data_IF_930352658240
#
_entry.id   IF_930352658240
#
_cell.length_a   1.000
_cell.length_b   1.000
_cell.length_c   1.000
_cell.angle_alpha   90.00
_cell.angle_beta   90.00
_cell.angle_gamma   90.00
#
_symmetry.space_group_name_H-M   'P 1'
#
loop_
_entity.id
_entity.type
_entity.pdbx_description
1 polymer ?
#
# COMPACT_ATOMS: atom_id res chain seq x y z
N UNK A 1 6.69 -32.42 -44.61
CA UNK A 1 8.10 -31.54 -44.28
C UNK A 1 8.57 -31.90 -42.59
N UNK A 2 7.34 -31.46 -41.79
CA UNK A 2 7.82 -30.95 -40.51
C UNK A 2 7.75 -32.95 -40.16
N UNK A 3 7.18 -33.28 -40.16
CA UNK A 3 6.59 -35.03 -40.11
C UNK A 3 7.74 -35.62 -40.18
N UNK A 4 8.74 -35.83 -41.50
CA UNK A 4 9.91 -36.19 -42.13
C UNK A 4 10.70 -35.76 -41.82
N UNK A 5 11.10 -34.48 -41.90
CA UNK A 5 12.47 -33.85 -41.33
C UNK A 5 13.07 -32.98 -39.90
N UNK A 6 11.87 -32.86 -39.23
CA UNK A 6 11.59 -32.23 -38.32
C UNK A 6 12.49 -31.52 -37.48
N UNK A 7 13.32 -32.66 -37.19
CA UNK A 7 14.47 -31.68 -36.07
C UNK A 7 15.73 -31.24 -36.74
N UNK A 8 16.18 -31.75 -38.52
CA UNK A 8 17.06 -31.20 -39.05
C UNK A 8 17.01 -29.77 -39.82
N UNK A 9 15.71 -29.62 -40.26
CA UNK A 9 15.34 -28.40 -40.37
C UNK A 9 15.42 -27.37 -40.03
N UNK A 10 14.61 -27.86 -38.68
CA UNK A 10 14.56 -26.44 -37.31
C UNK A 10 16.03 -25.98 -37.14
N UNK A 11 17.00 -27.44 -37.00
CA UNK A 11 17.81 -26.94 -36.66
C UNK A 11 19.06 -25.99 -37.28
N UNK A 12 18.85 -26.22 -38.81
CA UNK A 12 18.83 -25.55 -39.83
C UNK A 12 18.43 -24.36 -40.05
N UNK A 13 17.13 -24.10 -39.64
CA UNK A 13 16.69 -22.66 -39.82
C UNK A 13 17.12 -21.92 -38.57
N UNK A 14 17.21 -22.47 -37.28
CA UNK A 14 17.94 -21.76 -36.32
C UNK A 14 19.60 -21.06 -36.59
N UNK A 15 20.32 -22.18 -36.97
CA UNK A 15 21.72 -21.83 -37.70
C UNK A 15 21.83 -20.59 -38.36
N UNK A 16 20.78 -20.80 -39.46
CA UNK A 16 21.34 -19.76 -40.63
C UNK A 16 20.53 -18.27 -40.20
N UNK A 17 18.87 -18.30 -39.27
CA UNK A 17 19.10 -16.95 -38.40
C UNK A 17 20.00 -16.42 -37.71
N UNK A 18 20.27 -17.42 -36.63
CA UNK A 18 21.99 -17.43 -35.80
C UNK A 18 22.79 -16.45 -36.64
N UNK A 19 23.31 -16.98 -38.03
CA UNK A 19 24.22 -16.31 -38.35
C UNK A 19 24.15 -14.78 -39.36
N UNK A 20 22.91 -15.05 -39.27
CA UNK A 20 22.28 -13.64 -40.14
C UNK A 20 21.86 -12.12 -39.18
N UNK A 21 21.97 -13.04 -37.88
CA UNK A 21 21.69 -11.92 -36.92
C UNK A 21 23.43 -11.62 -36.30
N UNK A 22 23.73 -12.72 -36.49
CA UNK A 22 25.03 -12.24 -35.57
C UNK A 22 25.93 -11.67 -36.65
N UNK A 23 25.70 -11.41 -37.68
CA UNK A 23 26.14 -10.63 -39.09
C UNK A 23 26.12 -8.75 -38.77
N UNK A 24 24.73 -8.85 -39.02
CA UNK A 24 23.86 -7.74 -38.85
C UNK A 24 23.96 -7.05 -36.98
N UNK A 25 24.33 -8.16 -36.22
CA UNK A 25 24.63 -7.39 -35.00
C UNK A 25 26.01 -6.25 -34.90
N UNK A 26 26.58 -7.14 -35.62
CA UNK A 26 28.57 -7.14 -35.76
C UNK A 26 28.49 -6.21 -36.94
N UNK A 27 27.75 -5.84 -37.46
CA UNK A 27 27.85 -4.89 -38.70
C UNK A 27 27.35 -3.31 -38.30
N UNK A 28 26.29 -4.06 -37.27
CA UNK A 28 25.57 -2.75 -36.66
C UNK A 28 26.32 -1.99 -35.48
N UNK A 29 26.91 -2.74 -34.44
CA UNK A 29 27.71 -2.13 -33.67
C UNK A 29 28.98 -1.60 -34.34
N UNK A 30 29.31 -1.96 -35.37
CA UNK A 30 30.32 -1.02 -35.72
C UNK A 30 30.40 0.71 -36.00
N UNK A 31 28.88 0.46 -37.03
CA UNK A 31 28.31 1.87 -37.52
C UNK A 31 27.63 2.94 -36.14
N UNK A 32 27.10 2.35 -34.85
CA UNK A 32 26.21 3.04 -33.98
C UNK A 32 26.61 2.55 -32.45
N UNK A 33 26.90 3.25 -31.42
CA UNK A 33 27.41 3.10 -30.20
C UNK A 33 26.55 2.45 -29.79
N UNK A 34 24.88 2.22 -29.88
CA UNK A 34 23.75 1.78 -29.02
C UNK A 34 22.59 0.78 -30.17
N UNK A 35 23.48 -0.32 -30.25
CA UNK A 35 22.95 -1.39 -30.84
C UNK A 35 22.42 -2.73 -29.92
N UNK A 36 20.85 -2.19 -29.45
CA UNK A 36 20.27 -3.37 -28.59
C UNK A 36 19.80 -4.22 -29.28
N UNK A 37 20.25 -5.64 -28.23
CA UNK A 37 19.90 -7.06 -28.73
C UNK A 37 18.34 -7.49 -29.27
N UNK A 38 17.63 -6.40 -28.40
CA UNK A 38 16.32 -6.59 -28.53
C UNK A 38 15.98 -7.14 -30.20
N UNK A 39 16.55 -6.22 -30.98
CA UNK A 39 15.68 -6.74 -32.40
C UNK A 39 16.17 -8.65 -33.04
N UNK A 40 17.21 -8.89 -32.45
CA UNK A 40 18.06 -10.34 -32.51
C UNK A 40 16.88 -10.91 -31.90
N UNK A 41 16.98 -10.65 -30.15
CA UNK A 41 15.59 -11.57 -30.01
C UNK A 41 14.60 -11.51 -30.60
N UNK A 42 13.92 -10.69 -30.86
CA UNK A 42 12.42 -10.64 -31.53
C UNK A 42 12.08 -11.97 -32.55
N UNK A 43 13.72 -11.19 -33.34
CA UNK A 43 13.85 -12.62 -34.68
C UNK A 43 13.81 -13.93 -34.23
N UNK A 44 14.36 -14.20 -33.31
CA UNK A 44 14.47 -15.36 -32.90
C UNK A 44 13.05 -15.73 -32.32
N UNK A 45 12.48 -15.20 -31.89
CA UNK A 45 11.14 -15.07 -31.24
C UNK A 45 9.83 -15.41 -32.02
N UNK A 46 10.19 -14.75 -33.17
CA UNK A 46 9.42 -14.73 -34.74
C UNK A 46 9.33 -16.28 -35.31
N UNK A 47 10.07 -16.24 -35.15
CA UNK A 47 11.45 -17.89 -36.17
C UNK A 47 10.50 -19.00 -34.98
N UNK A 48 10.53 -18.63 -33.55
CA UNK A 48 9.76 -20.15 -33.06
C UNK A 48 8.61 -20.02 -32.41
N UNK A 49 7.67 -18.96 -32.98
CA UNK A 49 6.30 -19.07 -32.86
C UNK A 49 5.85 -19.00 -34.15
N UNK A 50 6.47 -19.27 -35.43
CA UNK A 50 6.14 -19.66 -36.77
C UNK A 50 6.31 -21.43 -36.53
N UNK A 51 6.72 -21.97 -36.12
CA UNK A 51 7.28 -23.36 -35.43
C UNK A 51 6.49 -23.75 -34.55
N UNK A 52 5.82 -23.13 -33.72
CA UNK A 52 4.73 -23.67 -32.73
C UNK A 52 3.39 -23.41 -33.62
N UNK A 53 3.16 -22.31 -34.58
CA UNK A 53 2.32 -22.51 -35.36
C UNK A 53 2.07 -23.61 -36.12
N UNK A 54 2.84 -24.09 -36.62
CA UNK A 54 2.61 -25.40 -38.08
C UNK A 54 2.93 -26.47 -36.82
N UNK A 55 3.27 -26.51 -36.11
CA UNK A 55 3.57 -27.84 -34.65
C UNK A 55 2.33 -28.08 -34.36
N UNK A 56 0.96 -27.66 -34.52
CA UNK A 56 -0.46 -28.08 -34.21
C UNK A 56 -0.69 -26.90 -32.47
N UNK A 57 0.35 -26.40 -32.48
CA UNK A 57 0.19 -25.18 -31.33
C UNK A 57 -0.10 -23.68 -31.47
N UNK A 58 -1.20 -23.64 -32.72
CA UNK A 58 -1.27 -22.06 -33.29
C UNK A 58 -2.15 -21.11 -32.15
N UNK A 59 -2.52 -21.45 -31.58
CA UNK A 59 -3.53 -20.66 -30.10
C UNK A 59 -1.96 -20.17 -29.65
N UNK A 60 -1.31 -21.01 -29.23
CA UNK A 60 -0.34 -20.80 -27.92
C UNK A 60 0.58 -19.84 -28.74
N UNK A 61 0.90 -20.02 -30.23
CA UNK A 61 1.67 -19.03 -31.20
C UNK A 61 1.15 -17.85 -31.18
N UNK A 62 -0.40 -17.43 -31.34
CA UNK A 62 -0.83 -16.29 -31.50
C UNK A 62 -1.00 -15.80 -30.47
N UNK A 63 -1.36 -16.11 -29.08
CA UNK A 63 -1.06 -15.39 -27.76
C UNK A 63 0.17 -15.06 -27.66
N UNK A 64 1.12 -15.64 -27.57
CA UNK A 64 2.62 -15.40 -27.51
C UNK A 64 2.88 -14.42 -28.37
N UNK A 65 2.93 -14.48 -29.76
CA UNK A 65 3.12 -13.48 -30.90
C UNK A 65 2.71 -11.84 -30.73
N UNK A 66 0.97 -12.38 -30.25
CA UNK A 66 0.14 -10.51 -30.15
C UNK A 66 1.34 -9.64 -28.68
N UNK A 67 1.21 -10.64 -26.99
CA UNK A 67 2.14 -10.25 -26.35
C UNK A 67 3.51 -9.92 -26.87
N UNK A 68 4.57 -10.65 -27.69
CA UNK A 68 5.17 -10.24 -27.94
C UNK A 68 5.24 -9.25 -29.19
N UNK A 69 4.55 -8.96 -29.56
CA UNK A 69 4.32 -7.59 -30.19
C UNK A 69 3.84 -6.55 -29.86
N UNK A 70 3.28 -6.38 -28.82
CA UNK A 70 3.06 -5.17 -27.98
C UNK A 70 3.89 -4.59 -26.99
N UNK A 71 5.02 -5.69 -26.55
CA UNK A 71 5.73 -5.64 -25.89
C UNK A 71 7.20 -4.66 -26.97
N UNK A 72 7.21 -5.47 -27.59
CA UNK A 72 7.74 -4.68 -29.29
C UNK A 72 7.50 -3.26 -29.63
N UNK A 73 6.13 -3.02 -29.77
CA UNK A 73 5.47 -1.76 -29.74
C UNK A 73 5.40 -0.44 -28.76
N UNK A 74 5.42 -1.12 -27.22
CA UNK A 74 5.98 -0.62 -26.44
C UNK A 74 7.52 -0.17 -25.74
N UNK A 75 8.27 -0.21 -26.87
CA UNK A 75 9.64 -0.01 -26.74
C UNK A 75 10.16 0.86 -26.52
N UNK A 76 9.31 2.27 -27.43
CA UNK A 76 9.48 3.71 -27.65
C UNK A 76 9.04 4.14 -26.38
N UNK A 77 8.02 3.35 -26.08
CA UNK A 77 7.15 4.12 -24.80
C UNK A 77 8.11 3.75 -23.62
N UNK A 78 8.26 2.50 -23.30
CA UNK A 78 9.10 2.21 -22.07
C UNK A 78 10.85 2.89 -22.35
N UNK A 79 11.23 3.00 -23.13
CA UNK A 79 12.64 3.74 -23.21
C UNK A 79 12.53 5.20 -22.63
N UNK A 80 11.40 5.84 -23.74
CA UNK A 80 10.74 7.39 -22.75
C UNK A 80 10.41 7.43 -21.66
N UNK A 81 9.83 6.59 -21.34
CA UNK A 81 9.35 6.64 -19.76
C UNK A 81 10.53 6.33 -18.95
N UNK A 82 11.49 5.05 -19.01
CA UNK A 82 12.83 4.89 -18.57
C UNK A 82 13.80 6.25 -18.60
N UNK A 83 13.90 7.41 -19.29
CA UNK A 83 14.97 8.19 -19.72
C UNK A 83 14.22 9.88 -18.58
N UNK A 84 13.17 9.47 -18.33
CA UNK A 84 12.53 10.58 -17.84
C UNK A 84 12.61 10.21 -15.86
N UNK A 85 13.09 9.02 -15.80
CA UNK A 85 13.40 8.38 -14.16
C UNK A 85 14.93 8.53 -13.46
N UNK A 86 15.25 9.09 -12.60
CA UNK A 86 16.50 9.12 -12.05
C UNK A 86 16.66 7.69 -11.54
N UNK A 87 18.03 7.71 -11.37
CA UNK A 87 19.01 6.34 -11.13
C UNK A 87 18.13 5.81 -10.18
N UNK A 88 17.82 6.55 -8.74
CA UNK A 88 17.58 6.14 -7.68
C UNK A 88 16.02 5.88 -8.02
N UNK A 89 15.42 6.28 -8.39
CA UNK A 89 13.85 6.19 -9.30
C UNK A 89 13.81 4.63 -9.53
N UNK A 90 14.66 4.51 -10.62
CA UNK A 90 15.29 3.13 -11.32
C UNK A 90 15.28 1.80 -10.12
N UNK A 91 16.34 2.40 -8.72
CA UNK A 91 16.63 1.41 -8.27
C UNK A 91 15.72 0.74 -7.21
N UNK A 92 14.52 1.98 -6.66
CA UNK A 92 13.60 2.22 -5.79
C UNK A 92 12.52 1.48 -6.43
N UNK A 93 12.32 1.47 -7.69
CA UNK A 93 11.27 0.33 -8.29
C UNK A 93 11.70 -1.00 -8.07
N UNK A 94 12.92 -1.18 -8.48
CA UNK A 94 13.77 -2.77 -8.57
C UNK A 94 13.38 -3.23 -7.08
N UNK A 95 13.78 -2.28 -6.54
CA UNK A 95 13.94 -2.85 -4.89
C UNK A 95 12.51 -3.05 -4.43
N UNK A 96 11.56 -2.48 -4.81
CA UNK A 96 10.05 -2.75 -4.63
C UNK A 96 9.28 -3.91 -5.35
N UNK A 97 9.86 -4.34 -6.17
CA UNK A 97 9.49 -5.37 -7.24
C UNK A 97 10.21 -6.84 -6.77
N UNK A 98 11.45 -6.39 -6.02
CA UNK A 98 12.29 -7.79 -5.64
C UNK A 98 11.54 -7.72 -4.60
N UNK A 99 10.94 -6.80 -3.23
CA UNK A 99 10.41 -7.09 -2.20
C UNK A 99 9.07 -8.04 -2.42
N UNK A 100 7.95 -7.24 -3.61
CA UNK A 100 7.03 -8.14 -3.99
C UNK A 100 7.02 -9.07 -4.81
N UNK A 101 7.87 -9.39 -5.36
CA UNK A 101 7.73 -10.79 -6.66
C UNK A 101 8.55 -11.81 -5.80
N UNK A 102 9.76 -10.94 -5.41
CA UNK A 102 10.54 -12.23 -5.06
C UNK A 102 10.33 -12.36 -3.35
N UNK A 103 10.65 -11.85 -2.51
CA UNK A 103 11.03 -12.06 -1.09
C UNK A 103 9.24 -12.23 -0.57
N UNK A 104 8.04 -11.46 -0.80
CA UNK A 104 7.11 -11.97 0.07
C UNK A 104 6.71 -13.12 -0.89
N UNK A 105 6.44 -13.82 -1.69
CA UNK A 105 6.35 -15.16 -1.89
C UNK A 105 7.06 -16.38 -1.18
N UNK A 106 8.12 -15.72 -0.81
CA UNK A 106 8.95 -16.72 0.01
C UNK A 106 8.82 -17.11 1.47
N UNK A 107 8.44 -15.78 1.74
CA UNK A 107 7.76 -15.72 3.27
C UNK A 107 6.76 -16.66 3.70
N UNK A 108 7.53 -17.67 4.84
CA UNK A 108 6.00 -18.50 5.32
C UNK A 108 4.73 -17.76 5.65
N UNK A 109 3.61 -18.51 5.09
CA UNK A 109 2.21 -17.71 5.99
C UNK A 109 2.18 -18.75 7.31
N UNK A 110 2.33 -18.05 8.76
CA UNK A 110 2.09 -19.49 9.54
C UNK A 110 1.83 -18.50 11.02
N UNK A 111 1.99 -18.71 12.10
CA UNK A 111 1.64 -18.07 13.48
C UNK A 111 2.98 -18.71 13.86
N UNK A 112 3.57 -17.75 13.78
CA UNK A 112 5.37 -17.61 14.39
C UNK A 112 5.14 -16.91 16.35
N UNK A 113 6.49 -17.30 16.64
CA UNK A 113 6.32 -16.40 17.75
C UNK A 113 5.42 -16.54 19.14
N UNK A 114 5.71 -15.73 20.11
CA UNK A 114 5.01 -16.08 21.41
C UNK A 114 3.18 -15.36 20.79
N UNK A 115 2.62 -16.23 21.58
CA UNK A 115 1.27 -16.70 21.41
C UNK A 115 0.48 -16.56 19.89
N UNK A 116 1.66 -16.60 18.89
CA UNK A 116 1.26 -16.93 17.21
C UNK A 116 1.22 -15.70 16.92
N UNK A 117 1.47 -14.27 17.71
CA UNK A 117 1.49 -13.21 16.66
C UNK A 117 2.12 -13.02 15.68
N UNK A 118 3.25 -13.96 15.21
CA UNK A 118 4.02 -13.32 14.32
C UNK A 118 3.81 -13.88 12.92
N UNK A 119 3.55 -13.22 12.27
CA UNK A 119 2.72 -14.13 10.70
C UNK A 119 4.41 -13.17 10.01
N UNK A 120 5.12 -14.06 9.14
CA UNK A 120 6.05 -13.45 8.21
C UNK A 120 5.74 -12.98 6.99
N UNK A 121 4.42 -13.46 6.65
CA UNK A 121 3.88 -13.11 5.18
C UNK A 121 3.61 -11.60 5.65
N UNK A 122 2.39 -11.85 7.05
CA UNK A 122 1.62 -10.26 6.86
C UNK A 122 2.88 -9.52 7.10
N UNK A 123 4.00 -9.35 7.78
CA UNK A 123 5.13 -8.97 8.26
C UNK A 123 5.60 -8.32 7.32
N UNK A 124 5.58 -9.00 6.01
CA UNK A 124 6.23 -8.98 4.52
C UNK A 124 5.19 -7.85 3.87
N UNK A 125 3.75 -8.30 4.06
CA UNK A 125 3.06 -7.25 3.36
C UNK A 125 2.63 -5.33 4.31
N UNK A 126 3.45 -5.72 5.89
CA UNK A 126 3.07 -4.20 6.16
C UNK A 126 4.34 -3.72 5.99
N UNK A 127 5.37 -3.98 5.20
CA UNK A 127 6.78 -3.92 4.83
C UNK A 127 6.58 -3.05 3.50
N UNK A 128 5.82 -3.94 2.73
CA UNK A 128 5.36 -3.35 0.95
C UNK A 128 4.41 -2.55 0.88
N UNK A 129 3.47 -2.31 2.12
CA UNK A 129 2.32 -1.02 1.77
C UNK A 129 3.19 -0.26 2.90
N UNK A 130 4.57 -0.03 3.68
CA UNK A 130 4.92 1.00 3.74
C UNK A 130 5.72 2.05 3.03
N UNK A 131 6.52 0.99 2.23
CA UNK A 131 7.42 0.79 1.00
C UNK A 131 6.79 1.80 -0.03
N UNK A 132 5.59 0.93 -0.25
CA UNK A 132 4.89 1.75 -1.73
C UNK A 132 4.03 2.30 -1.62
N UNK A 133 3.65 3.00 -0.49
CA UNK A 133 2.72 4.03 0.16
C UNK A 133 3.83 5.21 -0.05
N UNK A 134 5.18 5.31 0.22
CA UNK A 134 6.17 6.23 0.21
C UNK A 134 6.87 6.27 -1.29
N UNK A 135 6.30 5.37 -2.11
CA UNK A 135 7.16 5.32 -3.54
C UNK A 135 5.52 5.67 -4.16
N UNK A 136 4.43 5.34 -3.84
CA UNK A 136 3.32 6.35 -4.89
C UNK A 136 3.42 7.80 -4.42
N UNK A 137 3.33 7.62 -3.31
CA UNK A 137 3.31 9.05 -2.53
C UNK A 137 4.44 10.23 -3.18
N UNK A 138 5.81 9.71 -3.71
CA UNK A 138 6.89 10.18 -3.80
C UNK A 138 6.28 10.95 -5.81
N UNK A 139 5.74 9.98 -6.42
CA UNK A 139 5.40 9.94 -7.36
C UNK A 139 4.46 11.09 -7.35
N UNK A 140 3.10 10.97 -6.84
CA UNK A 140 1.47 11.55 -6.79
C UNK A 140 2.49 12.97 -6.77
N UNK A 141 3.57 13.24 -5.44
CA UNK A 141 3.94 14.52 -5.35
C UNK A 141 4.96 15.12 -6.62
N UNK A 142 5.70 14.32 -7.30
CA UNK A 142 6.30 14.91 -8.70
C UNK A 142 5.33 14.98 -9.71
N UNK A 143 4.11 14.48 -9.78
CA UNK A 143 3.28 14.47 -11.16
C UNK A 143 2.19 15.70 -10.33
N UNK A 144 1.78 15.75 -9.90
CA UNK A 144 0.47 16.64 -8.89
C UNK A 144 0.87 17.97 -8.19
N UNK A 145 2.62 17.72 -8.05
CA UNK A 145 2.99 18.52 -6.58
C UNK A 145 3.08 18.47 -5.45
N UNK A 146 3.68 18.65 -4.52
CA UNK A 146 4.08 18.81 -3.52
C UNK A 146 2.64 18.41 -2.36
N UNK A 147 1.64 18.99 -2.53
CA UNK A 147 0.81 19.59 -1.56
C UNK A 147 -0.66 18.66 -2.09
N UNK A 148 -0.99 19.01 -3.52
CA UNK A 148 -2.13 17.88 -4.01
C UNK A 148 -1.72 16.19 -3.76
N UNK A 149 -0.39 16.35 -4.43
CA UNK A 149 0.21 14.74 -4.37
C UNK A 149 0.06 14.01 -2.39
N UNK A 150 0.26 14.75 -2.29
CA UNK A 150 0.28 13.77 -0.54
C UNK A 150 -1.20 14.14 -0.03
N UNK A 151 -2.32 14.51 -0.21
CA UNK A 151 -3.34 14.84 -0.18
C UNK A 151 -4.15 13.40 -0.97
N UNK A 152 -3.50 13.54 -2.27
CA UNK A 152 -4.27 11.72 -2.81
C UNK A 152 -3.56 10.72 -2.44
N UNK A 153 -2.40 11.04 -2.20
CA UNK A 153 -1.59 9.89 -1.67
C UNK A 153 -2.67 9.38 -0.22
N UNK A 154 -2.88 10.74 0.37
CA UNK A 154 -3.59 10.47 1.81
C UNK A 154 -5.01 9.45 1.73
N UNK A 155 -5.63 10.20 0.98
CA UNK A 155 -6.97 9.94 0.58
C UNK A 155 -6.84 8.00 0.20
N UNK A 156 -6.05 7.61 -0.79
CA UNK A 156 -5.79 6.89 -1.49
C UNK A 156 -5.31 5.51 -0.42
N UNK A 157 -3.92 5.95 0.01
CA UNK A 157 -3.47 5.21 1.21
C UNK A 157 -4.21 4.80 2.44
N UNK A 158 -5.63 6.14 2.53
CA UNK A 158 -5.87 5.71 3.99
C UNK A 158 -7.20 4.79 3.60
N UNK A 159 -7.76 4.86 2.47
CA UNK A 159 -8.62 3.99 1.96
C UNK A 159 -8.14 2.32 2.13
N UNK A 160 -6.69 2.30 1.72
CA UNK A 160 -6.31 1.04 1.91
C UNK A 160 -5.52 0.69 3.59
N UNK A 161 -4.97 1.56 4.30
CA UNK A 161 -5.09 1.44 5.35
C UNK A 161 -4.13 2.47 5.91
N UNK A 162 -5.04 3.46 6.50
CA UNK A 162 -5.06 4.43 7.49
C UNK A 162 -3.49 4.11 8.65
N UNK A 163 -3.06 3.27 9.27
CA UNK A 163 -2.62 2.90 9.67
C UNK A 163 -1.13 3.36 9.13
N UNK A 164 -0.85 2.80 8.02
CA UNK A 164 0.29 2.13 7.38
C UNK A 164 0.44 3.60 6.71
N UNK A 165 -0.41 4.40 6.21
CA UNK A 165 -0.34 5.70 5.62
C UNK A 165 0.18 6.64 6.67
N UNK A 166 -0.40 6.83 8.36
CA UNK A 166 -0.15 7.65 9.42
C UNK A 166 1.53 7.37 9.84
N UNK A 167 2.19 6.12 9.79
CA UNK A 167 3.16 5.63 9.91
C UNK A 167 3.84 6.68 8.67
N UNK A 168 3.84 5.82 7.27
CA UNK A 168 4.44 6.61 6.57
C UNK A 168 4.74 8.37 6.26
N UNK A 169 3.51 8.85 6.71
CA UNK A 169 3.50 10.44 6.84
C UNK A 169 3.70 11.20 8.08
N UNK A 170 3.88 10.02 8.74
CA UNK A 170 4.40 11.00 10.36
C UNK A 170 6.20 10.90 10.10
N UNK A 171 6.73 9.90 9.55
CA UNK A 171 7.95 9.60 8.66
C UNK A 171 8.47 10.99 8.17
N UNK A 172 7.55 10.79 6.59
CA UNK A 172 8.22 11.79 5.77
C UNK A 172 8.37 13.57 6.81
N UNK A 173 7.23 13.69 7.52
CA UNK A 173 7.59 14.96 8.70
C UNK A 173 8.72 14.62 8.96
N UNK A 174 9.72 14.34 9.52
CA UNK A 174 10.51 14.01 9.54
C UNK A 174 11.78 14.75 9.29
N UNK A 175 11.70 14.31 7.90
CA UNK A 175 12.48 14.87 6.64
C UNK A 175 11.87 16.43 6.28
N UNK A 176 10.81 16.11 6.27
CA UNK A 176 10.19 17.51 5.75
C UNK A 176 8.63 18.47 6.83
N UNK A 177 9.55 18.87 7.78
CA UNK A 177 9.36 19.35 9.14
C UNK A 177 8.73 21.24 8.37
N UNK A 178 8.78 21.63 6.81
CA UNK A 178 8.24 22.80 6.54
C UNK A 178 6.87 22.11 6.12
N UNK A 179 6.79 20.84 6.05
CA UNK A 179 5.42 20.49 5.47
C UNK A 179 4.05 20.01 6.58
N UNK A 180 4.18 19.83 7.88
CA UNK A 180 3.96 19.48 9.27
C UNK A 180 2.62 20.34 8.78
N UNK A 181 2.12 21.36 8.30
CA UNK A 181 0.54 21.18 8.29
C UNK A 181 -0.01 20.34 6.93
N UNK A 182 0.17 20.38 6.22
CA UNK A 182 -0.32 19.22 5.32
C UNK A 182 0.01 17.79 5.07
N UNK A 183 1.32 17.61 5.93
CA UNK A 183 1.17 16.09 7.07
C UNK A 183 -0.05 15.96 7.85
N UNK A 184 0.04 17.08 8.49
CA UNK A 184 -1.45 16.44 9.87
C UNK A 184 -2.63 16.50 8.96
N UNK A 185 -2.86 17.30 7.85
CA UNK A 185 -4.21 17.20 7.37
C UNK A 185 -4.45 15.51 6.69
N UNK A 186 -2.96 15.81 6.07
CA UNK A 186 -3.36 13.89 5.47
C UNK A 186 -3.64 12.68 6.13
N UNK A 187 -3.02 13.19 7.64
CA UNK A 187 -3.13 11.88 8.97
C UNK A 187 -4.63 11.81 9.02
N UNK A 188 -5.07 13.51 9.35
CA UNK A 188 -6.61 13.47 9.91
C UNK A 188 -7.57 12.72 8.83
N UNK A 189 -7.35 13.18 7.51
CA UNK A 189 -8.01 12.88 6.48
C UNK A 189 -8.15 11.03 6.47
N UNK A 190 -7.10 10.46 6.27
CA UNK A 190 -6.29 9.22 6.64
C UNK A 190 -7.66 8.33 7.44
N UNK A 191 -7.09 8.67 8.52
CA UNK A 191 -8.35 8.94 10.22
C UNK A 191 -9.62 8.70 9.64
N UNK A 192 -9.95 9.42 9.30
CA UNK A 192 -11.60 9.87 9.29
C UNK A 192 -12.11 9.20 7.98
N UNK A 193 -11.29 8.43 6.77
CA UNK A 193 -11.58 7.62 6.14
C UNK A 193 -11.79 5.68 6.98
N UNK A 194 -11.58 5.80 7.92
CA UNK A 194 -11.90 4.34 9.29
C UNK A 194 -13.15 4.73 9.04
N UNK A 195 -14.06 5.42 9.57
CA UNK A 195 -15.39 5.64 9.92
C UNK A 195 -16.35 5.05 8.56
N UNK A 196 -16.24 5.51 7.70
CA UNK A 196 -17.26 5.00 6.03
C UNK A 196 -16.90 3.88 5.78
N UNK A 197 -15.45 3.13 6.64
CA UNK A 197 -15.19 1.83 6.18
C UNK A 197 -15.91 0.69 7.17
N UNK A 198 -15.95 1.46 8.41
CA UNK A 198 -16.65 0.13 9.26
C UNK A 198 -17.75 0.40 9.11
N UNK A 199 -18.88 1.24 8.77
CA UNK A 199 -19.80 1.03 8.54
C UNK A 199 -20.49 0.42 7.14
N UNK A 200 -19.73 0.14 6.24
CA UNK A 200 -19.86 -0.47 5.14
C UNK A 200 -19.60 -1.83 5.47
N UNK A 201 -18.33 -2.16 5.98
CA UNK A 201 -17.97 -3.35 6.47
C UNK A 201 -19.00 -4.11 7.37
N UNK A 202 -19.70 -3.39 8.35
CA UNK A 202 -20.39 -4.14 9.16
C UNK A 202 -22.10 -4.17 8.15
N UNK A 203 -22.29 -3.06 7.56
CA UNK A 203 -23.26 -2.78 7.10
C UNK A 203 -23.81 -4.28 5.77
N UNK A 204 -22.50 -4.39 5.56
CA UNK A 204 -22.36 -5.92 4.21
C UNK A 204 -22.99 -7.52 5.09
N UNK A 205 -22.27 -7.33 6.35
CA UNK A 205 -22.13 -8.50 7.27
C UNK A 205 -23.45 -8.56 8.04
N UNK A 206 -23.92 -7.51 8.75
CA UNK A 206 -24.96 -7.66 9.69
C UNK A 206 -25.69 -5.78 9.82
N UNK A 207 -26.70 -5.76 8.72
CA UNK A 207 -27.31 -4.41 8.24
C UNK A 207 -28.01 -4.19 9.80
N UNK A 208 -28.26 -4.94 10.66
CA UNK A 208 -29.82 -4.52 11.91
C UNK A 208 -28.51 -3.94 13.22
N UNK A 209 -27.18 -3.83 12.90
CA UNK A 209 -26.00 -3.30 13.61
C UNK A 209 -26.01 -1.99 13.47
N UNK A 210 -26.50 -1.46 11.98
CA UNK A 210 -26.37 -0.56 11.58
C UNK A 210 -26.90 0.86 12.47
N UNK A 211 -28.02 0.11 12.94
CA UNK A 211 -28.87 1.41 13.62
C UNK A 211 -28.32 1.70 14.87
N UNK A 212 -27.95 1.16 15.53
CA UNK A 212 -26.60 1.22 16.63
C UNK A 212 -25.50 1.65 16.33
N UNK A 213 -24.76 1.38 15.39
CA UNK A 213 -23.61 1.72 15.28
C UNK A 213 -23.30 3.16 14.46
N UNK A 214 -24.71 3.48 13.64
CA UNK A 214 -24.67 4.85 13.10
C UNK A 214 -24.59 6.30 13.70
N UNK A 215 -24.88 6.51 14.94
CA UNK A 215 -24.53 7.83 16.16
C UNK A 215 -23.18 7.69 16.19
N UNK A 216 -22.57 7.55 16.82
CA UNK A 216 -21.28 7.12 17.18
C UNK A 216 -20.45 7.32 15.97
N UNK A 217 -20.54 6.78 15.19
CA UNK A 217 -19.65 6.85 13.99
C UNK A 217 -20.21 7.86 13.29
N UNK A 218 -21.08 8.52 12.81
CA UNK A 218 -21.20 9.67 12.50
C UNK A 218 -20.92 11.05 12.83
N UNK A 219 -21.02 10.77 14.56
CA UNK A 219 -21.07 11.93 15.53
C UNK A 219 -19.09 12.02 15.29
N UNK A 220 -18.44 10.76 15.20
CA UNK A 220 -16.86 11.01 15.29
C UNK A 220 -16.59 11.13 13.29
N UNK A 221 -17.26 10.89 12.40
CA UNK A 221 -16.95 11.30 10.85
C UNK A 221 -17.35 12.34 10.97
N UNK A 222 -18.75 13.48 11.40
CA UNK A 222 -18.56 14.73 11.67
C UNK A 222 -17.48 15.89 12.05
N UNK A 223 -17.12 15.22 13.38
CA UNK A 223 -15.71 15.89 14.24
C UNK A 223 -14.68 15.57 13.11
N UNK A 224 -14.39 14.84 12.45
CA UNK A 224 -12.91 14.36 12.23
C UNK A 224 -12.88 15.23 10.74
N UNK A 225 -14.16 15.29 10.01
CA UNK A 225 -14.36 15.63 8.67
C UNK A 225 -14.03 17.46 8.78
N UNK A 226 -14.35 17.84 10.02
CA UNK A 226 -15.10 19.61 10.12
C UNK A 226 -13.55 20.13 10.45
N UNK A 227 -12.56 19.00 10.92
CA UNK A 227 -11.23 19.08 11.91
C UNK A 227 -10.33 19.06 11.09
N UNK A 228 -10.75 18.24 9.70
CA UNK A 228 -9.45 18.06 8.51
C UNK A 228 -9.65 19.70 7.94
N UNK A 229 -11.32 19.67 7.13
CA UNK A 229 -11.13 21.34 6.63
C UNK A 229 -10.60 22.71 7.08
N UNK A 230 -10.70 22.24 9.26
CA UNK A 230 -10.15 23.35 9.73
C UNK A 230 -8.39 23.45 9.41
N UNK A 231 -8.25 22.16 9.33
CA UNK A 231 -6.86 22.42 9.80
C UNK A 231 -6.12 22.11 8.14
N UNK A 232 -6.85 22.00 7.52
CA UNK A 232 -6.48 22.46 5.37
C UNK A 232 -6.53 23.53 5.55
N UNK A 233 -7.64 24.46 6.01
CA UNK A 233 -7.82 25.93 5.64
C UNK A 233 -6.13 26.56 6.72
N UNK A 234 -6.13 26.40 7.80
CA UNK A 234 -4.69 26.86 8.03
C UNK A 234 -3.94 26.51 7.81
N UNK A 235 -3.54 25.11 7.20
CA UNK A 235 -2.10 24.67 6.52
C UNK A 235 -2.19 25.82 5.35
N UNK A 236 -3.00 26.11 4.73
CA UNK A 236 -3.08 27.15 3.47
C UNK A 236 -2.42 28.29 3.58
N UNK A 237 -2.95 28.99 4.54
CA UNK A 237 -2.14 30.50 5.21
C UNK A 237 -0.79 30.43 5.65
N UNK A 238 -0.39 29.34 6.35
CA UNK A 238 1.11 29.51 6.41
C UNK A 238 2.31 29.26 5.43
N UNK A 239 1.57 28.27 5.10
CA UNK A 239 2.63 27.48 3.72
C UNK A 239 2.59 27.90 2.46
N UNK A 240 2.36 29.51 2.70
CA UNK A 240 2.12 30.02 1.63
C UNK A 240 3.19 30.64 0.33
N UNK A 241 4.40 29.33 0.54
CA UNK A 241 5.83 29.89 0.06
C UNK A 241 6.21 29.02 -1.54
N UNK A 242 5.67 29.06 -2.47
CA UNK A 242 5.97 28.39 -3.67
C UNK A 242 7.31 28.18 -4.27
N UNK A 243 8.04 28.43 -3.35
CA UNK A 243 9.29 28.81 -4.39
C UNK A 243 10.73 28.03 -4.35
N UNK A 244 10.50 26.81 -3.12
CA UNK A 244 11.40 25.97 -2.89
C UNK A 244 10.26 24.35 -2.93
N UNK A 245 9.41 23.59 -3.74
CA UNK A 245 8.88 22.37 -3.90
C UNK A 245 9.66 21.79 -4.85
N UNK A 246 11.13 21.70 -4.88
CA UNK A 246 12.00 20.59 -5.34
C UNK A 246 11.85 19.60 -4.34
N UNK A 247 11.39 18.04 -5.26
CA UNK A 247 11.23 16.77 -3.93
C UNK A 247 12.83 16.80 -4.22
N UNK A 248 13.39 17.60 -2.75
CA UNK A 248 15.00 16.78 -2.48
C UNK A 248 14.57 15.64 -1.13
N UNK A 249 13.83 14.85 -2.18
CA UNK A 249 13.76 13.26 -1.67
C UNK A 249 14.85 12.60 -2.24
N UNK A 250 16.19 12.42 -1.49
CA UNK A 250 17.18 11.72 -1.56
C UNK A 250 17.20 10.32 -2.08
N UNK A 251 15.67 9.32 -1.17
CA UNK A 251 15.24 8.21 -2.27
C UNK A 251 13.96 8.14 -1.40
N UNK A 252 12.91 7.76 -3.28
CA UNK A 252 11.53 7.34 -2.84
C UNK A 252 11.47 6.01 -2.20
N UNK A 253 12.31 5.42 -1.87
CA UNK A 253 11.99 3.78 -0.90
C UNK A 253 12.92 3.49 0.03
N UNK A 254 12.70 4.32 0.91
CA UNK A 254 13.05 3.74 2.24
C UNK A 254 13.07 2.37 3.19
N UNK A 255 13.64 1.59 2.38
CA UNK A 255 13.75 0.46 3.44
C UNK A 255 13.73 0.07 3.94
N UNK A 256 15.11 0.33 4.74
CA UNK A 256 15.62 0.04 5.99
C UNK A 256 14.93 0.94 7.00
N UNK A 257 13.99 2.14 6.42
CA UNK A 257 12.98 2.86 7.64
C UNK A 257 12.25 2.04 7.63
N UNK A 258 11.50 2.02 6.25
CA UNK A 258 10.30 0.94 6.85
C UNK A 258 9.74 -0.41 7.95
N UNK A 259 11.46 -1.02 7.30
CA UNK A 259 11.30 -2.29 8.26
C UNK A 259 11.72 -1.70 10.01
N UNK A 260 12.05 -0.74 10.02
CA UNK A 260 12.02 -0.27 11.70
C UNK A 260 10.75 -0.26 12.19
N UNK A 261 9.81 0.42 11.09
CA UNK A 261 8.51 1.23 11.90
C UNK A 261 7.69 -0.17 11.39
N UNK A 262 7.65 -1.29 10.73
CA UNK A 262 7.17 -2.62 10.76
C UNK A 262 8.02 -3.43 12.13
N UNK A 263 8.68 -2.98 12.79
CA UNK A 263 8.76 -3.67 13.96
C UNK A 263 8.14 -2.76 15.15
N UNK A 264 7.96 -1.87 15.06
CA UNK A 264 7.04 -1.07 16.08
C UNK A 264 5.32 -1.75 15.81
N UNK A 265 5.35 -1.51 14.71
CA UNK A 265 3.93 -2.35 14.35
C UNK A 265 3.69 -3.62 14.97
N UNK A 266 5.16 -4.69 14.46
CA UNK A 266 5.08 -5.78 15.30
C UNK A 266 5.26 -6.04 16.83
N UNK A 267 5.96 -5.12 17.71
CA UNK A 267 5.39 -5.08 18.56
C UNK A 267 4.36 -4.81 19.23
N UNK A 268 3.41 -3.61 18.60
CA UNK A 268 2.08 -3.60 18.65
C UNK A 268 1.31 -4.98 18.64
N UNK A 269 1.75 -5.55 17.83
CA UNK A 269 0.83 -6.55 17.95
C UNK A 269 1.11 -7.91 18.58
N UNK A 270 2.26 -8.11 19.26
CA UNK A 270 3.07 -8.96 19.94
C UNK A 270 2.43 -8.47 21.51
N UNK A 271 2.42 -7.35 21.89
CA UNK A 271 1.59 -6.41 23.10
C UNK A 271 0.03 -6.75 22.89
N UNK A 272 -0.40 -7.14 21.55
CA UNK A 272 -2.29 -7.38 21.53
C UNK A 272 -2.33 -8.31 21.84
N UNK A 273 -1.72 -9.37 21.25
CA UNK A 273 -1.42 -11.12 21.32
C UNK A 273 -1.53 -11.27 22.94
N UNK A 274 -0.53 -10.85 23.59
CA UNK A 274 -0.03 -11.32 24.89
C UNK A 274 -1.37 -11.23 25.59
N UNK A 275 -1.73 -9.72 25.38
CA UNK A 275 -2.50 -9.10 26.35
C UNK A 275 -4.26 -10.03 26.22
N UNK A 276 -3.82 -10.24 24.99
CA UNK A 276 -5.20 -11.22 24.47
C UNK A 276 -5.59 -13.05 25.44
N UNK A 277 -4.17 -13.06 25.20
CA UNK A 277 -3.91 -14.56 26.01
C UNK A 277 -3.89 -14.54 27.11
N UNK A 278 -3.57 -13.28 28.06
CA UNK A 278 -3.87 -13.01 29.71
C UNK A 278 -5.42 -13.01 29.83
N UNK A 279 -6.54 -12.31 29.07
CA UNK A 279 -7.52 -11.79 29.60
C UNK A 279 -8.37 -12.57 29.26
N UNK A 280 -8.30 -13.68 28.49
CA UNK A 280 -9.35 -14.94 27.92
C UNK A 280 -10.51 -13.99 27.03
N UNK A 281 -11.28 -15.18 26.80
CA UNK A 281 -12.67 -14.60 25.56
C UNK A 281 -13.59 -14.00 26.33
N UNK A 282 -13.36 -13.76 27.62
CA UNK A 282 -14.61 -13.22 28.61
C UNK A 282 -14.17 -11.27 28.42
N UNK A 283 -13.75 -11.28 27.78
CA UNK A 283 -13.08 -9.65 27.66
C UNK A 283 -13.04 -9.29 26.38
N UNK A 284 -14.95 -9.05 25.56
CA UNK A 284 -15.04 -8.56 24.10
C UNK A 284 -14.31 -7.20 24.33
N UNK A 285 -14.46 -6.48 25.35
CA UNK A 285 -13.97 -4.63 25.23
C UNK A 285 -12.54 -4.87 25.52
N UNK A 286 -11.86 -6.01 25.90
CA UNK A 286 -10.17 -6.43 25.92
C UNK A 286 -10.14 -6.15 24.76
N UNK A 287 -10.05 -7.22 24.01
CA UNK A 287 -9.67 -7.79 22.76
C UNK A 287 -10.00 -6.41 21.70
N UNK A 288 -11.56 -6.16 22.10
CA UNK A 288 -11.11 -4.72 21.66
C UNK A 288 -10.69 -3.81 21.74
N UNK A 289 -9.65 -3.44 22.26
CA UNK A 289 -8.96 -2.42 22.70
C UNK A 289 -7.82 -3.01 22.30
N UNK A 290 -7.34 -3.97 22.33
CA UNK A 290 -6.68 -4.89 22.22
C UNK A 290 -6.48 -5.10 20.54
N UNK A 291 -6.97 -5.28 19.76
CA UNK A 291 -7.35 -4.89 18.64
C UNK A 291 -7.15 -3.84 17.16
N UNK A 292 -7.68 -2.27 18.46
CA UNK A 292 -7.73 -1.33 18.31
C UNK A 292 -6.17 -0.52 17.94
N UNK A 293 -5.35 -1.45 18.89
CA UNK A 293 -4.16 -1.30 18.42
C UNK A 293 -3.33 -1.23 16.96
N UNK A 294 -3.76 -2.30 16.27
CA UNK A 294 -2.80 -3.00 15.28
C UNK A 294 -4.31 -2.40 13.92
N UNK A 295 -5.34 -2.85 14.11
CA UNK A 295 -6.42 -2.20 12.72
C UNK A 295 -7.77 -2.83 13.52
N UNK A 296 -9.04 -2.27 13.09
CA UNK A 296 -10.16 -2.63 13.32
C UNK A 296 -11.44 -3.39 12.53
N UNK A 297 -10.35 -3.34 11.51
CA UNK A 297 -11.09 -4.00 10.38
C UNK A 297 -11.73 -5.62 10.59
N UNK A 298 -10.76 -6.41 10.93
CA UNK A 298 -11.23 -7.78 10.80
C UNK A 298 -12.15 -7.57 12.98
N UNK A 299 -11.59 -7.04 13.35
CA UNK A 299 -12.60 -7.13 14.86
C UNK A 299 -14.30 -6.82 14.35
N UNK A 300 -14.26 -5.52 13.52
CA UNK A 300 -15.61 -5.28 13.49
C UNK A 300 -16.56 -6.36 12.20
N UNK A 301 -15.58 -6.93 11.40
CA UNK A 301 -16.18 -8.03 10.52
C UNK A 301 -16.37 -9.32 11.41
N UNK A 302 -15.68 -9.72 12.49
CA UNK A 302 -16.00 -10.63 13.64
C UNK A 302 -17.03 -10.47 14.86
N UNK A 303 -17.25 -9.15 15.36
CA UNK A 303 -18.40 -9.02 15.63
C UNK A 303 -19.69 -8.95 15.18
N UNK A 304 -19.61 -8.12 14.03
CA UNK A 304 -21.30 -8.31 13.14
C UNK A 304 -21.68 -9.52 13.48
N UNK A 305 -20.51 -10.15 12.91
CA UNK A 305 -21.01 -11.57 12.34
C UNK A 305 -21.62 -12.54 13.96
N UNK A 306 -20.95 -12.01 14.54
CA UNK A 306 -21.47 -12.72 16.22
C UNK A 306 -22.72 -12.10 16.60
N UNK A 307 -22.73 -11.18 16.11
CA UNK A 307 -24.41 -10.35 16.67
C UNK A 307 -24.72 -10.87 15.96
N UNK A 308 -25.26 -10.99 14.44
CA UNK A 308 -26.00 -11.32 13.70
C UNK A 308 -26.04 -12.82 13.65
N UNK A 309 -25.32 -13.61 14.32
CA UNK A 309 -26.00 -14.89 15.15
C UNK A 309 -26.18 -15.14 16.30
N UNK A 310 -26.48 -13.55 16.59
CA UNK A 310 -27.24 -14.15 18.35
C UNK A 310 -26.44 -14.58 19.26
N UNK A 311 -24.58 -14.74 18.99
CA UNK A 311 -23.78 -15.26 20.25
C UNK A 311 -23.89 -13.97 20.87
N UNK A 312 -23.47 -12.37 20.88
CA UNK A 312 -23.41 -11.47 21.63
C UNK A 312 -24.83 -10.38 21.21
N UNK A 313 -24.74 -9.64 21.86
CA UNK A 313 -25.95 -8.50 22.25
C UNK A 313 -25.27 -6.93 20.87
N UNK A 314 -25.99 -6.77 20.26
CA UNK A 314 -25.90 -5.67 19.52
C UNK A 314 -25.07 -4.68 20.32
N UNK A 315 -25.89 -4.05 21.49
CA UNK A 315 -25.39 -3.17 22.22
C UNK A 315 -23.72 -3.34 22.72
N UNK A 316 -23.13 -4.44 22.82
CA UNK A 316 -21.71 -5.31 23.44
C UNK A 316 -20.70 -5.08 21.90
N UNK A 317 -21.73 -5.78 20.83
CA UNK A 317 -21.05 -5.46 19.49
C UNK A 317 -20.83 -3.75 19.40
N UNK A 318 -21.54 -3.12 19.63
CA UNK A 318 -21.36 -1.84 19.00
C UNK A 318 -20.35 -0.90 20.27
N UNK A 319 -20.21 -0.89 21.52
CA UNK A 319 -19.56 -0.50 22.00
C UNK A 319 -17.98 -1.28 21.83
N UNK A 320 -18.01 -2.38 21.77
CA UNK A 320 -16.67 -2.95 21.56
C UNK A 320 -15.96 -2.45 19.77
N UNK A 321 -16.90 -2.44 19.32
CA UNK A 321 -16.24 -1.80 17.76
C UNK A 321 -15.84 -0.02 17.75
N UNK A 322 -16.60 0.60 18.90
CA UNK A 322 -16.46 1.96 18.74
C UNK A 322 -15.45 1.66 19.90
N UNK A 323 -14.94 1.05 20.98
CA UNK A 323 -13.93 1.11 21.55
C UNK A 323 -12.32 0.68 20.63
N UNK A 324 -12.71 0.02 19.88
CA UNK A 324 -11.58 -0.37 19.16
C UNK A 324 -11.36 0.83 18.29
N UNK A 325 -12.32 1.19 17.61
CA UNK A 325 -12.09 2.58 16.71
C UNK A 325 -11.20 3.78 17.49
N UNK A 326 -11.99 4.27 18.75
CA UNK A 326 -11.41 5.02 19.86
C UNK A 326 -9.87 4.85 20.36
N UNK A 327 -9.63 3.40 20.23
CA UNK A 327 -8.16 3.34 20.82
C UNK A 327 -6.80 3.25 19.32
N UNK A 328 -7.24 2.89 18.36
CA UNK A 328 -6.71 2.88 16.90
C UNK A 328 -6.88 4.60 16.58
N UNK A 329 -7.28 5.63 17.11
CA UNK A 329 -7.58 6.75 16.51
C UNK A 329 -6.94 7.38 17.58
N UNK A 330 -6.48 6.86 18.83
CA UNK A 330 -5.13 7.31 19.59
C UNK A 330 -4.25 6.77 19.13
N UNK A 331 -4.03 5.75 18.91
CA UNK A 331 -2.69 4.72 18.71
C UNK A 331 -2.04 5.82 17.44
N UNK A 332 -2.59 6.21 16.45
CA UNK A 332 -2.31 7.34 15.38
C UNK A 332 -1.78 8.56 16.05
N UNK A 333 -2.64 9.15 16.73
CA UNK A 333 -2.22 10.05 17.41
C UNK A 333 -0.89 10.11 17.66
N UNK A 334 -0.65 9.07 18.71
CA UNK A 334 0.18 8.63 19.71
C UNK A 334 1.79 8.36 18.19
N UNK A 335 1.67 7.91 17.67
CA UNK A 335 2.41 7.73 16.15
C UNK A 335 2.98 8.73 15.24
N UNK A 336 1.99 10.23 15.27
CA UNK A 336 2.03 11.49 14.74
C UNK A 336 3.26 11.77 15.92
N UNK A 337 3.01 11.46 17.30
CA UNK A 337 3.94 12.09 18.26
C UNK A 337 5.01 12.02 18.36
N UNK A 338 5.27 10.47 18.68
CA UNK A 338 6.51 9.69 18.87
C UNK A 338 7.58 9.61 17.45
N UNK A 339 6.58 9.47 16.22
CA UNK A 339 7.43 9.28 15.02
C UNK A 339 7.43 10.77 14.51
N UNK A 340 6.35 11.43 14.36
CA UNK A 340 6.18 12.39 13.47
C UNK A 340 6.99 13.89 13.89
N UNK A 341 6.98 13.85 15.35
CA UNK A 341 7.65 14.97 16.41
C UNK A 341 6.25 15.33 17.15
N UNK A 342 6.69 16.53 17.96
CA UNK A 342 5.73 16.90 18.97
C UNK A 342 4.85 18.26 17.92
N UNK A 343 5.30 18.97 17.20
CA UNK A 343 4.59 19.90 16.63
C UNK A 343 3.56 18.97 15.61
N UNK A 344 3.61 17.92 14.99
CA UNK A 344 2.90 16.77 14.02
C UNK A 344 2.03 16.55 14.92
N UNK A 345 2.33 15.98 15.84
CA UNK A 345 1.54 14.90 16.96
C UNK A 345 0.58 16.15 18.09
N UNK A 346 0.73 17.25 18.03
CA UNK A 346 -0.37 18.64 18.36
C UNK A 346 -1.01 18.95 17.28
N UNK A 347 -0.90 18.95 16.20
CA UNK A 347 -2.14 19.23 15.28
C UNK A 347 -2.67 18.38 14.56
N UNK A 348 -2.15 16.91 14.82
CA UNK A 348 -3.02 16.00 14.75
C UNK A 348 -4.10 15.60 15.88
N UNK A 349 -3.55 15.96 17.20
CA UNK A 349 -4.38 15.61 18.28
C UNK A 349 -5.13 16.54 18.42
N UNK A 350 -5.20 17.61 18.40
CA UNK A 350 -5.96 18.86 17.93
C UNK A 350 -7.27 18.69 17.80
N UNK A 351 -7.53 17.70 16.49
CA UNK A 351 -8.48 16.89 15.82
C UNK A 351 -9.05 15.29 16.13
N UNK A 352 -7.94 14.93 16.22
CA UNK A 352 -8.29 13.27 16.80
C UNK A 352 -8.78 12.85 18.17
N UNK A 353 -8.31 13.60 19.40
CA UNK A 353 -8.57 13.72 20.38
C UNK A 353 -10.41 14.32 20.69
N UNK A 354 -10.63 15.25 20.30
CA UNK A 354 -12.26 15.58 20.34
C UNK A 354 -12.84 14.89 19.66
N UNK A 355 -12.88 13.99 18.26
CA UNK A 355 -13.14 13.12 17.56
C UNK A 355 -13.41 11.86 19.20
N UNK A 356 -12.02 11.18 19.41
CA UNK A 356 -12.38 10.27 20.55
C UNK A 356 -13.08 10.44 21.79
N UNK A 357 -13.28 11.89 21.95
CA UNK A 357 -13.92 12.04 23.05
C UNK A 357 -15.67 12.24 22.81
N UNK A 358 -15.89 12.68 21.26
CA UNK A 358 -17.28 12.78 20.98
C UNK A 358 -17.82 10.92 20.64
N UNK A 359 -16.92 10.14 19.94
CA UNK A 359 -17.23 8.76 20.19
C UNK A 359 -17.82 8.20 20.92
N UNK A 360 -16.73 8.34 22.86
CA UNK A 360 -17.14 8.26 23.81
C UNK A 360 -18.63 8.71 24.51
N UNK A 361 -18.38 9.58 24.46
CA UNK A 361 -19.71 10.36 24.68
C UNK A 361 -20.62 9.75 24.39
N UNK A 362 -21.36 9.21 22.56
CA UNK A 362 -21.81 8.92 22.05
C UNK A 362 -21.72 7.32 22.17
N UNK A 363 -21.09 6.79 22.94
CA UNK A 363 -20.78 5.31 23.25
C UNK A 363 -21.46 5.56 24.76
N UNK A 364 -21.35 6.21 25.61
CA UNK A 364 -22.14 6.57 26.91
C UNK A 364 -23.71 6.49 27.12
N UNK A 365 -24.04 6.88 26.03
CA UNK A 365 -25.15 7.91 25.75
C UNK A 365 -26.05 6.58 25.00
N UNK A 366 -25.28 5.64 24.82
CA UNK A 366 -26.35 4.29 24.36
C UNK A 366 -26.77 3.59 25.61
#
# INVERSE_FOLDING_TARGET
LASQYGGVVLAAGIFVLGVILAVSYWLSAQRDQSVGITTEIASFLTFTLGVFAVSGYAYVAVVAAVISMILLGLKPVLHAGLQKLSEQELFATFKLLLLALVILPILPNGDFGPWGALNPWVIGWMVLLLAGLSFVGYFLMRILGSRQGLLVTSLLGGLVSSTALTLTLARFNRERRDMTGIVAVGIIVASTLLFPRVLIEVGLVNADLLSALLPPIIAMLLTASLGAVIAWRWASVQESNPATLVPTLKNPLELGAALRFTLILVAIMLLAQGLHHYLGTSGIYGLAAISGLADVDALSLSLSKMAGQGQITAEVATQAIVLAILVNTLVKTALAFFIGGRLLGWRVAVVLVPTVGVGMAAALLM
#
